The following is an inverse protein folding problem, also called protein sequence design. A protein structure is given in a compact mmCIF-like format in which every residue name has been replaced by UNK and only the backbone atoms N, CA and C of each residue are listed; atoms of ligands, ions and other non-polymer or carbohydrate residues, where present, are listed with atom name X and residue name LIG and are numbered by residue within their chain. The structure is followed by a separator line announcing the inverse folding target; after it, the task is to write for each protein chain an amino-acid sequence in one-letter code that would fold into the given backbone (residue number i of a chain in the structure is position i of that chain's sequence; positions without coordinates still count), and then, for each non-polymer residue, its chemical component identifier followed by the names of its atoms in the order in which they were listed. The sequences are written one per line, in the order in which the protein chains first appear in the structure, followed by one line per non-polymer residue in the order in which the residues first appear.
data_IF_591559256439
#
_entry.id   IF_591559256439
#
_cell.length_a   1.000
_cell.length_b   1.000
_cell.length_c   1.000
_cell.angle_alpha   90.00
_cell.angle_beta   90.00
_cell.angle_gamma   90.00
#
_symmetry.space_group_name_H-M   'P 1'
#
loop_
_entity.id
_entity.type
_entity.pdbx_description
1 polymer ?
#
# COMPACT_ATOMS: atom_id res chain seq x y z
N UNK A 1 5.44 -16.57 12.54
CA UNK A 1 4.58 -16.25 13.49
C UNK A 1 3.93 -15.05 12.62
N UNK A 2 2.68 -14.50 13.05
CA UNK A 2 1.84 -13.85 12.18
C UNK A 2 2.52 -12.14 12.93
N UNK A 3 2.71 -11.40 11.84
CA UNK A 3 2.99 -9.79 12.07
C UNK A 3 1.48 -8.61 11.62
N UNK A 4 1.25 -8.16 12.68
CA UNK A 4 0.24 -7.54 12.02
C UNK A 4 0.22 -5.92 12.62
N UNK A 5 0.06 -4.94 11.44
CA UNK A 5 -0.26 -3.55 11.58
C UNK A 5 -0.96 -2.56 10.87
N UNK A 6 -1.48 -1.74 11.52
CA UNK A 6 -2.06 -0.67 10.38
C UNK A 6 -1.30 0.30 9.97
N UNK A 7 -2.11 0.72 9.00
CA UNK A 7 -1.10 2.04 7.81
C UNK A 7 -2.67 2.79 8.25
N UNK A 8 -2.01 4.08 9.07
CA UNK A 8 -3.47 4.88 8.76
C UNK A 8 -3.10 6.24 8.08
N UNK A 9 -4.13 6.09 6.65
CA UNK A 9 -3.95 7.12 5.15
C UNK A 9 -5.22 8.36 5.70
N UNK A 10 -4.62 9.47 5.36
CA UNK A 10 -5.54 10.76 5.43
C UNK A 10 -6.99 10.16 4.41
N UNK A 11 -8.30 10.69 4.67
CA UNK A 11 -9.09 9.97 3.69
C UNK A 11 -9.26 10.59 2.52
N UNK A 12 -8.80 11.53 2.42
CA UNK A 12 -8.63 12.10 1.15
C UNK A 12 -8.01 12.07 0.16
N UNK A 13 -6.62 11.63 0.79
CA UNK A 13 -5.83 11.14 -0.31
C UNK A 13 -5.68 9.40 -0.60
N UNK A 14 -6.63 8.44 0.69
CA UNK A 14 -6.99 7.25 0.44
C UNK A 14 -7.89 7.65 -0.43
N UNK A 15 -8.64 7.87 -0.87
CA UNK A 15 -10.17 8.17 -1.87
C UNK A 15 -9.21 8.49 -3.24
N UNK A 16 -8.43 9.17 -2.97
CA UNK A 16 -7.47 9.61 -4.36
C UNK A 16 -6.79 8.39 -4.79
N UNK A 17 -5.95 7.90 -3.95
CA UNK A 17 -5.40 6.52 -4.52
C UNK A 17 -6.10 5.43 -4.83
N UNK A 18 -7.20 5.53 -3.85
CA UNK A 18 -8.73 3.90 -4.12
C UNK A 18 -8.33 4.47 -5.99
N UNK A 19 -9.23 5.74 -6.47
CA UNK A 19 -10.13 5.94 -7.53
C UNK A 19 -8.39 5.71 -8.97
N UNK A 20 -7.49 6.28 -8.10
CA UNK A 20 -6.10 5.69 -9.51
C UNK A 20 -6.09 4.28 -9.70
N UNK A 21 -6.21 3.00 -8.51
CA UNK A 21 -6.28 2.34 -9.31
C UNK A 21 -7.14 1.58 -9.65
N UNK A 22 -8.59 2.00 -9.88
CA UNK A 22 -10.34 1.72 -10.68
C UNK A 22 -10.34 2.65 -11.58
N UNK A 23 -9.47 3.83 -12.06
CA UNK A 23 -9.39 4.17 -13.56
C UNK A 23 -7.79 4.91 -13.56
N UNK A 24 -7.99 5.06 -14.99
CA UNK A 24 -6.29 5.03 -15.63
C UNK A 24 -6.41 6.92 -15.08
N UNK A 25 -5.01 6.91 -14.75
CA UNK A 25 -4.94 8.55 -14.22
C UNK A 25 -5.12 9.64 -15.41
N UNK A 26 -4.34 9.11 -16.41
CA UNK A 26 -4.11 10.31 -17.85
C UNK A 26 -2.76 11.03 -17.32
N UNK A 27 -3.01 11.62 -16.45
CA UNK A 27 -1.89 12.16 -15.97
C UNK A 27 -0.29 11.87 -14.57
N UNK A 28 -0.34 10.71 -14.81
CA UNK A 28 0.61 9.76 -14.36
C UNK A 28 2.11 9.84 -15.10
N UNK A 29 3.18 9.79 -14.77
CA UNK A 29 4.27 9.27 -15.60
C UNK A 29 3.90 7.45 -15.93
N UNK A 30 4.45 6.83 -16.91
CA UNK A 30 4.37 5.25 -16.70
C UNK A 30 5.18 4.94 -15.55
N UNK A 31 5.32 4.13 -15.02
CA UNK A 31 5.62 3.17 -13.74
C UNK A 31 6.75 4.13 -12.63
N UNK A 32 5.40 5.37 -12.67
CA UNK A 32 5.62 6.16 -11.24
C UNK A 32 5.33 5.67 -10.14
N UNK A 33 6.11 5.74 -8.91
CA UNK A 33 5.70 5.78 -7.73
C UNK A 33 4.56 6.73 -7.08
N UNK A 34 3.32 6.09 -6.98
CA UNK A 34 2.40 7.57 -6.70
C UNK A 34 2.16 7.65 -4.98
N UNK A 35 2.73 6.33 -4.44
CA UNK A 35 2.53 6.57 -3.12
C UNK A 35 3.61 5.46 -2.83
N UNK A 36 3.79 5.75 -1.84
CA UNK A 36 5.24 4.69 -0.82
C UNK A 36 4.88 5.45 0.71
N UNK A 37 4.39 3.96 1.20
CA UNK A 37 4.58 4.64 2.91
C UNK A 37 4.77 3.18 3.53
N UNK A 38 5.89 3.33 4.56
CA UNK A 38 6.08 1.74 5.24
C UNK A 38 5.50 1.74 7.04
N UNK A 39 4.84 0.48 7.04
CA UNK A 39 4.69 0.04 8.31
C UNK A 39 6.22 -0.51 9.00
N UNK A 40 6.17 -0.59 10.49
CA UNK A 40 7.40 -1.10 11.10
C UNK A 40 6.47 -1.93 12.05
N UNK A 41 7.32 -3.13 11.54
CA UNK A 41 6.41 -4.89 12.72
C UNK A 41 7.71 -4.58 13.98
N UNK A 42 7.24 -5.12 14.84
CA UNK A 42 7.80 -5.64 16.16
C UNK A 42 9.06 -6.55 16.02
N UNK A 43 9.33 -7.18 15.43
CA UNK A 43 10.65 -7.92 14.58
C UNK A 43 11.55 -7.02 13.64
N UNK A 44 11.29 -5.47 13.67
CA UNK A 44 12.11 -4.53 13.34
C UNK A 44 12.34 -4.63 11.53
N UNK A 45 11.05 -5.62 11.18
CA UNK A 45 11.23 -6.10 9.72
C UNK A 45 10.00 -4.60 9.01
N UNK A 46 9.69 -4.46 7.65
CA UNK A 46 8.75 -3.23 7.07
C UNK A 46 8.37 -3.37 6.48
N UNK A 47 7.20 -3.07 6.29
CA UNK A 47 6.41 -3.28 4.76
C UNK A 47 6.27 -1.80 4.30
N UNK A 48 6.52 -1.73 2.85
CA UNK A 48 5.83 -0.42 1.68
C UNK A 48 4.81 -1.08 1.31
N UNK A 49 3.63 -0.02 1.44
CA UNK A 49 2.62 0.08 0.61
C UNK A 49 3.27 0.56 -0.11
N UNK A 50 2.74 0.54 -1.73
CA UNK A 50 2.94 1.24 -2.70
C UNK A 50 1.35 1.43 -3.60
N UNK A 51 1.66 1.90 -4.32
CA UNK A 51 0.80 2.28 -5.42
C UNK A 51 1.59 3.48 -6.91
N UNK A 52 1.46 1.97 -7.95
CA UNK A 52 2.47 2.69 -8.83
C UNK A 52 1.44 3.08 -10.15
N UNK A 53 1.71 3.68 -11.17
CA UNK A 53 1.12 4.04 -11.94
C UNK A 53 1.67 2.67 -13.12
N UNK A 54 0.24 2.26 -14.01
CA UNK A 54 0.47 1.52 -14.89
C UNK A 54 1.97 1.47 -15.77
N UNK A 55 1.91 0.58 -17.10
CA UNK A 55 2.73 0.98 -17.83
C UNK A 55 2.61 1.66 -19.20
N UNK A 56 0.68 1.58 -18.98
CA UNK A 56 0.17 2.60 -19.81
C UNK A 56 -0.95 3.39 -19.41
N UNK A 57 0.22 4.42 -18.24
CA UNK A 57 -1.18 5.47 -17.77
C UNK A 57 -2.53 5.95 -18.15
N UNK A 58 -2.38 5.84 -19.28
CA UNK A 58 -3.78 6.55 -20.48
C UNK A 58 -4.90 5.98 -20.28
N UNK A 59 -4.41 4.12 -20.54
CA UNK A 59 -5.42 2.74 -21.02
C UNK A 59 -5.48 2.15 -20.00
N UNK A 60 -4.50 2.33 -18.58
CA UNK A 60 -4.90 1.15 -17.47
C UNK A 60 -4.44 2.24 -16.07
N UNK A 61 -5.37 1.63 -15.25
CA UNK A 61 -5.60 2.27 -13.56
C UNK A 61 -4.02 1.99 -13.08
N UNK A 62 -3.64 2.43 -12.36
CA UNK A 62 -2.68 2.15 -11.29
C UNK A 62 -2.88 0.44 -10.53
N UNK A 63 -1.55 0.01 -10.07
CA UNK A 63 -1.68 -0.77 -9.14
C UNK A 63 -1.07 -0.95 -7.81
N UNK A 64 -1.45 -2.17 -6.90
CA UNK A 64 -1.37 -1.52 -5.53
C UNK A 64 0.18 -2.83 -5.15
N UNK A 65 0.69 -2.82 -4.60
CA UNK A 65 2.03 -3.77 -4.07
C UNK A 65 2.39 -3.77 -2.14
N UNK A 66 1.96 -4.80 -1.44
CA UNK A 66 2.84 -4.44 -0.02
C UNK A 66 4.69 -4.93 -0.68
N UNK A 67 5.49 -4.54 0.23
CA UNK A 67 7.10 -4.98 0.10
C UNK A 67 7.52 -4.68 1.44
N UNK A 68 7.63 -6.23 1.84
CA UNK A 68 8.65 -6.84 2.93
C UNK A 68 9.56 -6.28 2.84
N UNK A 69 10.27 -5.50 3.99
CA UNK A 69 11.84 -5.40 3.93
C UNK A 69 12.51 -5.86 5.13
N UNK A 70 13.90 -6.18 5.62
CA UNK A 70 14.86 -6.97 6.66
C UNK A 70 15.02 -5.60 7.17
N UNK A 71 15.58 -5.54 8.38
CA UNK A 71 16.52 -4.14 9.16
C UNK A 71 17.13 -3.41 8.48
N UNK A 72 17.89 -4.61 7.53
CA UNK A 72 18.87 -3.92 6.49
C UNK A 72 18.68 -3.31 5.30
N UNK A 73 17.32 -3.25 5.18
CA UNK A 73 16.53 -3.13 3.88
C UNK A 73 16.82 -3.94 2.45
N UNK A 74 17.16 -5.22 2.39
CA UNK A 74 17.21 -6.37 2.18
C UNK A 74 15.26 -6.50 1.39
N UNK A 75 14.85 -6.90 0.49
CA UNK A 75 13.53 -7.53 -0.28
C UNK A 75 13.20 -8.83 0.37
N UNK A 76 12.34 -9.55 1.55
CA UNK A 76 12.18 -10.57 1.73
C UNK A 76 10.84 -11.25 0.72
N UNK A 77 10.09 -10.39 0.41
CA UNK A 77 9.09 -11.03 -0.43
C UNK A 77 8.15 -9.69 -0.77
N UNK A 78 7.04 -9.87 -1.82
CA UNK A 78 5.88 -9.13 -1.72
C UNK A 78 4.45 -9.71 -1.79
N UNK A 79 3.02 -8.93 -2.43
CA UNK A 79 2.06 -9.13 -2.46
C UNK A 79 1.84 -9.49 -4.02
N UNK A 80 0.85 -10.16 -4.70
CA UNK A 80 0.76 -10.23 -6.14
C UNK A 80 0.05 -8.50 -6.06
N UNK A 81 0.33 -8.12 -6.99
CA UNK A 81 -0.53 -6.82 -7.54
C UNK A 81 -1.88 -6.88 -7.65
N UNK A 82 -2.40 -5.65 -6.83
CA UNK A 82 -3.88 -5.47 -6.54
C UNK A 82 -4.81 -4.13 -7.47
N UNK A 83 -5.61 -4.02 -7.25
CA UNK A 83 -6.58 -3.26 -7.94
C UNK A 83 -7.21 -2.17 -6.47
N UNK A 84 -7.16 -2.53 -5.29
CA UNK A 84 -7.64 -1.43 -4.21
C UNK A 84 -6.59 -1.16 -3.82
N UNK A 85 -6.68 -0.03 -2.88
CA UNK A 85 -5.82 0.37 -1.99
C UNK A 85 -6.02 0.09 -0.46
N UNK A 86 -7.14 0.64 -0.32
CA UNK A 86 -7.76 0.02 1.20
C UNK A 86 -7.76 -1.37 1.51
N UNK A 87 -7.36 -1.96 2.14
CA UNK A 87 -7.56 -3.35 2.47
C UNK A 87 -6.56 -3.84 3.72
N UNK A 88 -5.97 -5.11 3.20
CA UNK A 88 -5.23 -6.12 3.79
C UNK A 88 -4.15 -6.53 2.70
N UNK A 89 -2.89 -6.14 3.05
CA UNK A 89 -1.67 -6.97 2.32
C UNK A 89 -1.12 -7.93 2.96
N UNK A 90 -0.65 -9.12 2.81
CA UNK A 90 -0.55 -9.88 3.29
C UNK A 90 0.70 -10.82 2.67
N UNK A 91 1.82 -10.79 3.20
CA UNK A 91 3.34 -11.24 2.51
C UNK A 91 3.64 -12.44 3.33
N UNK A 92 4.00 -13.55 2.38
CA UNK A 92 4.59 -14.82 3.99
C UNK A 92 5.90 -14.88 2.91
N UNK A 93 6.96 -14.95 4.79
CA UNK A 93 8.34 -14.97 4.42
C UNK A 93 8.71 -16.30 5.13
N UNK A 94 8.98 -17.08 4.91
CA UNK A 94 9.62 -18.26 5.07
C UNK A 94 8.38 -18.88 6.02
N UNK A 95 8.41 -18.65 7.14
CA UNK A 95 7.28 -19.41 8.84
C UNK A 95 7.07 -18.09 9.38
N UNK A 96 6.67 -16.95 8.54
CA UNK A 96 6.38 -15.68 9.08
C UNK A 96 5.30 -15.11 7.91
N UNK A 97 4.29 -14.32 8.50
CA UNK A 97 3.68 -13.40 8.15
C UNK A 97 3.36 -12.81 8.34
N UNK A 98 3.35 -11.29 7.27
CA UNK A 98 3.34 -9.51 7.79
C UNK A 98 1.83 -9.28 6.99
N UNK A 99 0.88 -8.71 7.56
CA UNK A 99 -0.36 -8.32 7.58
C UNK A 99 -0.12 -6.50 7.98
N UNK A 100 -0.45 -5.64 7.10
CA UNK A 100 -0.61 -4.75 7.04
C UNK A 100 -2.08 -4.32 6.72
N UNK A 101 -3.17 -3.95 7.35
CA UNK A 101 -4.34 -3.01 7.13
C UNK A 101 -4.06 -1.53 6.49
N UNK A 102 -4.43 -1.31 5.81
CA UNK A 102 -4.46 -0.14 4.82
C UNK A 102 -5.92 0.40 5.01
N UNK A 103 -5.93 1.58 6.22
CA UNK A 103 -7.12 2.44 6.64
C UNK A 103 -7.43 3.77 6.23
N UNK A 104 -8.31 4.00 5.78
CA UNK A 104 -8.79 5.76 5.72
C UNK A 104 -9.38 5.74 7.20
N UNK A 105 -8.60 7.26 7.34
CA UNK A 105 -8.34 7.90 8.67
C UNK A 105 -9.71 8.62 8.70
N UNK A 106 -10.97 8.20 9.75
CA UNK A 106 -12.07 8.74 9.97
C UNK A 106 -12.02 10.07 10.75
N UNK A 107 -12.31 11.51 9.58
CA UNK A 107 -12.72 12.36 10.26
C UNK A 107 -13.59 12.11 11.48
N UNK A 108 -13.29 12.91 12.33
CA UNK A 108 -13.90 12.67 14.07
C UNK A 108 -14.09 14.27 13.73
N UNK A 109 -15.36 14.87 12.99
CA UNK A 109 -15.85 16.24 13.24
C UNK A 109 -16.00 16.00 14.88
N UNK A 110 -15.61 17.53 15.69
CA UNK A 110 -16.13 17.45 17.12
C UNK A 110 -17.62 17.84 16.92
N UNK A 111 -18.65 16.68 17.40
CA UNK A 111 -19.94 17.14 17.75
C UNK A 111 -20.64 18.72 18.23
N UNK A 112 -21.22 19.31 17.51
CA UNK A 112 -21.13 21.07 18.10
C UNK A 112 -21.84 20.93 19.44
#
# INVERSE_FOLDING_TARGET
MKHTQTLTVDKGLANKLEKLCQEPPGDCGRDEVVFDQEVKFNNRNRMAIQVIASNDPDDEPCWTQGVVFDPMGNELGCTEVGDTFVGEFIVHVDDDEYVTNVVAKRTIFPEP
#
